data_IF_018152290260
#
_entry.id   IF_018152290260
#
_cell.length_a   1.000
_cell.length_b   1.000
_cell.length_c   1.000
_cell.angle_alpha   90.00
_cell.angle_beta   90.00
_cell.angle_gamma   90.00
#
_symmetry.space_group_name_H-M   'P 1'
#
loop_
_entity.id
_entity.type
_entity.pdbx_description
1 polymer ?
#
# COMPACT_ATOMS: atom_id res chain seq x y z
N UNK A 1 4.74 12.69 45.82
CA UNK A 1 5.04 13.27 44.69
C UNK A 1 4.97 12.11 43.51
N UNK A 2 3.96 11.91 42.95
CA UNK A 2 3.77 11.16 41.97
C UNK A 2 4.50 11.66 40.73
N UNK A 3 5.51 10.91 40.08
CA UNK A 3 5.51 11.02 38.87
C UNK A 3 4.68 11.28 37.65
N UNK A 4 3.92 12.57 37.11
CA UNK A 4 3.81 12.24 36.30
C UNK A 4 4.10 11.07 35.11
N UNK A 5 3.55 9.92 34.77
CA UNK A 5 3.91 9.40 33.31
C UNK A 5 3.32 10.12 32.38
N UNK A 6 4.34 10.93 31.74
CA UNK A 6 3.90 11.98 30.47
C UNK A 6 4.16 10.92 29.54
N UNK A 7 3.09 10.33 29.04
CA UNK A 7 2.99 10.07 28.00
C UNK A 7 3.79 10.76 26.40
N UNK A 8 4.11 10.26 26.21
CA UNK A 8 5.17 10.85 24.88
C UNK A 8 3.99 10.65 23.97
N UNK A 9 3.95 12.00 23.75
CA UNK A 9 2.55 12.37 22.30
C UNK A 9 3.35 11.88 21.69
N UNK A 10 2.32 10.99 20.10
CA UNK A 10 3.49 10.73 18.81
C UNK A 10 3.09 12.06 17.99
N UNK A 11 3.87 12.37 17.47
CA UNK A 11 4.30 13.47 16.68
C UNK A 11 3.98 13.28 15.30
N UNK A 12 3.68 14.35 14.58
CA UNK A 12 3.05 14.30 13.09
C UNK A 12 3.89 15.37 12.12
N UNK A 13 4.05 14.73 10.81
CA UNK A 13 4.42 15.57 9.57
C UNK A 13 3.59 16.13 9.02
N UNK A 14 4.19 17.64 9.14
CA UNK A 14 3.12 18.78 8.49
C UNK A 14 2.38 18.30 7.75
N UNK A 15 0.73 18.52 7.27
CA UNK A 15 0.09 18.13 6.20
C UNK A 15 0.85 19.24 4.90
N UNK A 16 1.20 19.97 5.09
CA UNK A 16 1.61 20.47 3.59
C UNK A 16 3.05 19.57 2.46
N UNK A 17 3.28 18.37 3.30
CA UNK A 17 4.16 18.01 2.77
C UNK A 17 3.35 17.27 2.04
N UNK A 18 2.04 16.55 2.47
CA UNK A 18 1.52 15.41 1.62
C UNK A 18 0.54 16.32 0.37
N UNK A 19 0.24 17.81 0.32
CA UNK A 19 -0.07 18.73 -0.33
C UNK A 19 0.75 19.03 -1.61
N UNK A 20 2.06 19.41 -1.22
CA UNK A 20 3.18 19.70 -2.04
C UNK A 20 3.62 18.82 -2.84
N UNK A 21 3.59 17.67 -2.12
CA UNK A 21 3.98 16.47 -2.97
C UNK A 21 2.73 15.77 -4.04
N UNK A 22 1.56 16.18 -3.67
CA UNK A 22 1.01 15.52 -4.83
C UNK A 22 0.77 15.52 -5.78
N UNK A 23 1.31 14.55 -7.03
CA UNK A 23 1.28 14.36 -7.87
C UNK A 23 1.09 13.18 -8.53
N UNK A 24 1.00 13.18 -9.70
CA UNK A 24 1.29 11.43 -10.23
C UNK A 24 2.40 10.83 -10.94
N UNK A 25 3.53 12.27 -11.01
CA UNK A 25 4.92 11.77 -12.18
C UNK A 25 5.51 11.44 -11.03
N UNK A 26 5.74 9.93 -10.87
CA UNK A 26 6.26 8.86 -10.04
C UNK A 26 6.60 7.91 -11.57
N UNK A 27 7.26 6.89 -11.23
CA UNK A 27 7.92 6.08 -12.09
C UNK A 27 7.31 4.63 -11.78
N UNK A 28 6.15 4.75 -11.03
CA UNK A 28 4.99 3.71 -10.99
C UNK A 28 4.24 3.87 -11.24
N UNK A 29 3.44 4.99 -11.67
CA UNK A 29 2.14 5.24 -12.35
C UNK A 29 2.57 5.59 -13.82
N UNK A 30 3.97 5.81 -14.13
CA UNK A 30 4.61 5.97 -15.32
C UNK A 30 4.33 4.71 -15.74
N UNK A 31 4.57 3.49 -15.00
CA UNK A 31 4.78 1.74 -15.15
C UNK A 31 3.40 1.36 -15.57
N UNK A 32 2.29 1.99 -14.76
CA UNK A 32 1.00 1.42 -14.32
C UNK A 32 -0.03 2.31 -15.61
N UNK A 33 0.77 3.35 -16.17
CA UNK A 33 0.11 3.62 -17.32
C UNK A 33 0.98 2.97 -18.92
N UNK A 34 2.05 3.03 -19.18
CA UNK A 34 2.62 2.74 -19.63
C UNK A 34 2.80 1.30 -20.28
N UNK A 35 2.77 0.13 -19.37
CA UNK A 35 3.13 -1.14 -19.36
C UNK A 35 1.51 -1.89 -19.03
N UNK A 36 0.97 -1.34 -18.28
CA UNK A 36 0.03 -1.83 -17.50
C UNK A 36 -1.58 -1.58 -18.15
N UNK A 37 -1.44 0.25 -18.95
CA UNK A 37 -2.42 0.32 -19.65
C UNK A 37 -3.62 0.93 -18.89
N UNK A 38 -2.89 1.36 -18.06
CA UNK A 38 -4.01 2.23 -16.39
C UNK A 38 -4.83 3.10 -17.14
N UNK A 39 -6.09 3.29 -17.34
CA UNK A 39 -6.62 4.84 -17.61
C UNK A 39 -6.42 6.27 -16.64
N UNK A 40 -6.44 6.83 -17.73
CA UNK A 40 -5.95 8.21 -16.74
C UNK A 40 -7.20 8.41 -15.42
N UNK A 41 -8.37 8.24 -16.01
CA UNK A 41 -9.26 8.15 -14.68
C UNK A 41 -9.11 7.35 -13.27
N UNK A 42 -8.69 6.10 -13.80
CA UNK A 42 -8.04 4.90 -12.42
C UNK A 42 -6.59 5.35 -11.56
N UNK A 43 -5.96 5.92 -12.61
CA UNK A 43 -4.85 6.69 -11.76
C UNK A 43 -5.21 8.24 -11.28
N UNK A 44 -5.87 8.84 -11.57
CA UNK A 44 -6.83 9.72 -10.41
C UNK A 44 -7.10 9.19 -9.53
N UNK A 45 -7.78 8.67 -9.69
CA UNK A 45 -9.03 7.55 -8.22
C UNK A 45 -7.45 6.88 -8.03
N UNK A 46 -6.85 6.54 -8.04
CA UNK A 46 -5.64 5.99 -6.89
C UNK A 46 -4.96 6.98 -6.39
N UNK A 47 -4.56 8.16 -6.79
CA UNK A 47 -3.98 8.99 -5.88
C UNK A 47 -5.07 9.93 -5.40
N UNK A 48 -6.07 10.05 -5.34
CA UNK A 48 -6.86 11.01 -4.82
C UNK A 48 -7.53 10.27 -3.37
N UNK A 49 -7.50 8.25 -3.61
CA UNK A 49 -7.64 7.78 -2.82
C UNK A 49 -6.94 7.51 -1.25
N UNK A 50 -5.60 7.37 -2.44
CA UNK A 50 -4.79 7.31 -1.13
C UNK A 50 -3.47 8.48 -0.88
N UNK A 51 -3.80 9.65 -1.28
CA UNK A 51 -3.51 10.72 -1.48
C UNK A 51 -1.63 10.56 -1.60
N UNK A 52 -1.43 9.80 -3.12
CA UNK A 52 -0.11 9.89 -3.63
C UNK A 52 0.75 10.45 -3.78
N UNK A 53 1.44 10.85 -3.30
CA UNK A 53 2.73 11.98 -3.82
C UNK A 53 4.12 11.22 -5.08
N UNK A 54 4.76 12.28 -5.15
CA UNK A 54 5.71 11.88 -6.17
C UNK A 54 6.91 13.26 -5.19
N UNK A 55 8.17 12.36 -5.40
CA UNK A 55 9.47 13.01 -5.30
C UNK A 55 9.81 13.37 -6.61
N UNK A 56 11.05 14.39 -6.53
CA UNK A 56 11.57 14.94 -7.91
C UNK A 56 12.51 14.18 -8.21
N UNK A 57 12.93 12.74 -8.25
CA UNK A 57 13.91 11.95 -8.24
C UNK A 57 12.92 10.76 -9.02
N UNK A 58 11.62 11.06 -8.91
CA UNK A 58 10.53 10.01 -9.88
C UNK A 58 10.24 8.79 -8.61
N UNK A 59 10.98 8.99 -7.42
CA UNK A 59 10.36 8.19 -6.31
C UNK A 59 8.50 8.57 -5.96
N UNK A 60 8.02 7.92 -5.75
CA UNK A 60 6.81 7.57 -5.11
C UNK A 60 6.88 7.57 -3.72
N UNK A 61 5.75 8.70 -3.16
CA UNK A 61 5.32 8.72 -1.56
C UNK A 61 4.28 7.79 -1.33
N UNK A 62 4.04 6.77 -0.48
CA UNK A 62 3.19 6.17 0.09
C UNK A 62 2.84 6.94 1.73
N UNK A 63 1.87 7.68 1.41
CA UNK A 63 1.91 8.45 2.81
C UNK A 63 0.78 7.35 3.73
N UNK A 64 1.33 7.98 4.89
CA UNK A 64 0.88 7.05 6.28
C UNK A 64 -0.07 7.67 6.84
N UNK A 65 -1.46 8.04 6.55
CA UNK A 65 -1.87 8.80 7.38
C UNK A 65 -3.19 7.98 8.30
N UNK A 66 -3.14 8.27 9.18
CA UNK A 66 -4.16 8.01 10.77
C UNK A 66 -5.67 8.14 10.47
N UNK A 67 -6.29 7.23 10.99
CA UNK A 67 -7.68 7.30 10.63
C UNK A 67 -8.14 8.71 10.93
N UNK A 68 -7.86 9.49 11.70
CA UNK A 68 -8.40 10.93 11.57
C UNK A 68 -7.87 12.04 10.68
N UNK A 69 -6.92 11.28 9.89
CA UNK A 69 -6.19 11.75 8.35
C UNK A 69 -4.88 12.56 8.82
N UNK A 70 -4.15 12.43 9.93
CA UNK A 70 -3.04 13.20 10.36
C UNK A 70 -1.75 11.93 9.38
N UNK A 71 -0.71 12.95 9.12
CA UNK A 71 0.28 12.48 8.59
C UNK A 71 0.88 12.03 9.54
N UNK A 72 1.47 10.19 9.52
CA UNK A 72 2.52 9.46 10.46
C UNK A 72 3.44 9.85 10.09
N UNK A 73 3.91 9.53 8.75
CA UNK A 73 4.97 9.17 7.76
C UNK A 73 4.52 9.19 6.46
N UNK A 74 5.51 9.27 5.66
CA UNK A 74 5.65 9.22 4.13
C UNK A 74 7.00 7.53 4.04
N UNK A 75 6.36 7.01 3.21
CA UNK A 75 7.61 5.98 2.69
C UNK A 75 8.00 6.64 1.47
N UNK A 76 9.09 6.69 1.21
CA UNK A 76 9.40 7.06 -0.23
C UNK A 76 10.40 5.69 -0.91
N UNK A 77 9.70 5.31 -2.26
CA UNK A 77 10.23 4.11 -2.63
C UNK A 77 10.15 4.44 -4.52
N UNK A 78 11.49 4.18 -4.85
CA UNK A 78 12.08 4.06 -6.17
C UNK A 78 11.38 2.70 -6.89
N UNK A 79 10.85 2.88 -7.94
CA UNK A 79 10.64 1.75 -9.16
C UNK A 79 11.01 1.79 -10.26
N UNK A 80 11.06 0.96 -11.05
CA UNK A 80 11.75 0.92 -12.26
C UNK A 80 10.38 1.01 -12.97
N UNK A 81 10.65 1.75 -14.08
CA UNK A 81 9.44 2.67 -14.86
C UNK A 81 9.11 1.45 -16.43
N UNK A 82 9.57 0.82 -16.12
CA UNK A 82 9.66 -0.37 -17.27
C UNK A 82 9.49 -2.06 -16.62
N UNK A 83 9.51 -2.44 -15.63
CA UNK A 83 9.20 -3.67 -15.49
C UNK A 83 8.51 -2.95 -14.18
N UNK A 84 8.63 -2.22 -13.38
CA UNK A 84 7.45 -2.26 -12.09
C UNK A 84 8.08 -2.60 -11.14
N UNK A 85 9.42 -3.38 -11.00
CA UNK A 85 9.98 -3.82 -10.15
C UNK A 85 10.84 -2.85 -9.28
N UNK A 86 10.40 -3.23 -7.44
CA UNK A 86 11.29 -1.91 -7.28
C UNK A 86 12.74 -1.62 -7.14
N UNK A 87 13.51 -0.74 -6.74
CA UNK A 87 15.12 -0.70 -7.10
C UNK A 87 15.57 -0.98 -5.93
N UNK A 88 16.59 -1.78 -5.68
CA UNK A 88 17.23 -2.68 -4.48
C UNK A 88 18.72 -2.42 -4.63
N UNK A 89 18.94 -0.82 -4.63
CA UNK A 89 20.21 0.04 -4.58
C UNK A 89 19.98 0.61 -2.97
N UNK A 90 20.95 0.33 -2.24
CA UNK A 90 21.64 1.31 -1.12
C UNK A 90 20.75 2.54 -1.08
N UNK A 91 20.07 3.17 -0.38
CA UNK A 91 18.83 4.53 -0.18
C UNK A 91 17.66 4.31 -0.91
N UNK A 92 17.74 3.32 -1.88
CA UNK A 92 15.91 3.00 -2.18
C UNK A 92 14.95 3.27 -1.59
N UNK A 93 15.34 2.91 -0.45
CA UNK A 93 14.02 3.02 -0.08
C UNK A 93 14.34 4.25 1.25
N UNK A 94 13.34 5.79 1.64
CA UNK A 94 13.81 6.24 2.35
C UNK A 94 12.55 6.83 3.07
N UNK A 95 12.50 7.34 4.51
CA UNK A 95 11.47 7.68 5.16
C UNK A 95 11.44 9.28 5.43
N UNK A 96 10.06 9.92 5.05
CA UNK A 96 10.08 11.70 4.79
C UNK A 96 10.42 11.64 6.16
N UNK A 97 9.54 11.70 7.59
CA UNK A 97 10.37 12.13 8.93
C UNK A 97 11.59 12.34 8.96
N UNK A 98 12.75 10.78 8.75
CA UNK A 98 13.90 10.96 8.07
C UNK A 98 14.30 12.40 7.71
N UNK A 99 14.24 12.13 6.17
CA UNK A 99 14.40 13.54 5.38
C UNK A 99 14.88 14.74 6.12
N UNK A 100 13.13 14.88 6.75
CA UNK A 100 12.59 15.87 7.30
C UNK A 100 13.88 16.55 8.83
N UNK A 101 14.44 15.20 9.45
CA UNK A 101 15.14 15.46 10.65
C UNK A 101 16.31 15.81 10.01
N UNK A 102 16.33 15.35 8.94
CA UNK A 102 18.21 15.77 8.80
C UNK A 102 18.41 17.07 7.88
N UNK A 103 17.15 17.30 7.54
CA UNK A 103 17.05 19.05 6.74
C UNK A 103 16.68 20.02 8.13
N UNK A 104 16.60 19.44 9.05
CA UNK A 104 16.01 20.36 10.42
C UNK A 104 14.94 21.37 9.93
N UNK A 105 14.13 20.53 9.37
CA UNK A 105 12.45 20.61 9.42
C UNK A 105 11.37 20.18 9.96
N UNK A 106 12.00 18.96 11.16
CA UNK A 106 11.39 17.96 11.99
C UNK A 106 12.82 18.09 13.32
N UNK A 107 12.38 17.90 14.47
CA UNK A 107 13.14 17.93 15.97
C UNK A 107 13.81 16.52 15.90
N UNK A 108 14.88 16.19 15.83
CA UNK A 108 15.60 14.91 16.30
C UNK A 108 14.99 14.17 17.25
N UNK A 109 13.88 14.09 18.32
CA UNK A 109 13.26 13.96 18.96
C UNK A 109 11.82 13.82 18.77
N UNK A 110 11.46 13.30 17.56
CA UNK A 110 10.49 13.05 16.65
C UNK A 110 9.75 11.90 17.28
N UNK A 111 8.58 11.88 17.58
CA UNK A 111 7.75 10.25 18.07
C UNK A 111 7.07 9.89 16.64
N UNK A 112 7.89 9.18 16.32
CA UNK A 112 7.12 8.07 15.37
C UNK A 112 6.12 7.31 15.66
N UNK A 113 5.12 7.38 14.97
CA UNK A 113 4.00 6.50 15.52
C UNK A 113 2.97 6.48 13.94
N UNK A 114 3.73 4.51 13.31
CA UNK A 114 3.31 4.24 11.95
C UNK A 114 1.71 3.93 12.26
N UNK A 115 0.86 3.72 10.88
CA UNK A 115 -0.33 3.61 10.56
C UNK A 115 -0.62 2.35 9.25
N UNK A 116 -1.44 2.06 9.58
CA UNK A 116 -1.49 0.96 8.27
C UNK A 116 -1.34 2.20 7.14
N UNK A 117 -0.61 1.46 5.89
CA UNK A 117 -0.99 2.12 4.45
C UNK A 117 -2.64 2.23 4.50
N UNK A 118 -3.02 3.46 3.89
CA UNK A 118 -4.07 3.60 3.81
C UNK A 118 -6.28 3.48 5.06
N UNK A 119 -4.93 3.91 5.84
CA UNK A 119 -6.31 3.92 7.11
C UNK A 119 -6.67 4.39 7.19
N UNK A 120 -6.65 5.69 6.46
CA UNK A 120 -7.45 7.14 6.40
C UNK A 120 -8.70 6.77 5.67
N UNK A 121 -8.92 5.97 4.67
CA UNK A 121 -9.37 5.25 4.12
C UNK A 121 -10.85 4.60 4.75
N UNK A 122 -10.08 4.08 6.20
CA UNK A 122 -11.67 3.79 6.75
C UNK A 122 -12.27 4.18 7.70
N UNK A 123 -12.13 5.79 7.79
CA UNK A 123 -12.59 6.76 8.14
C UNK A 123 -13.94 6.97 7.00
N UNK A 124 -13.59 7.03 5.76
CA UNK A 124 -14.54 7.09 4.51
C UNK A 124 -15.62 6.12 3.50
N UNK A 125 -14.64 4.85 3.94
CA UNK A 125 -15.42 3.51 3.58
C UNK A 125 -16.71 2.84 4.45
N UNK A 126 -17.64 3.20 3.94
CA UNK A 126 -18.93 1.91 4.42
C UNK A 126 -18.02 1.39 6.00
N UNK A 127 -18.77 1.09 6.80
CA UNK A 127 -18.15 -0.06 8.01
C UNK A 127 -18.21 -1.38 7.39
N UNK A 128 -19.01 -1.93 6.36
CA UNK A 128 -19.44 -3.00 6.04
C UNK A 128 -18.55 -3.78 4.62
N UNK A 129 -17.56 -2.25 4.27
CA UNK A 129 -17.03 -2.88 3.05
C UNK A 129 -15.13 -3.67 4.04
N UNK A 130 -15.39 -5.08 2.98
CA UNK A 130 -14.42 -6.13 3.23
C UNK A 130 -13.35 -5.19 3.44
N UNK A 131 -12.22 -5.16 4.65
CA UNK A 131 -10.89 -4.75 4.44
C UNK A 131 -10.01 -5.84 3.72
N UNK A 132 -9.13 -5.50 2.96
CA UNK A 132 -8.36 -6.72 2.63
C UNK A 132 -6.29 -5.64 2.72
N UNK A 133 -5.88 -6.73 3.35
CA UNK A 133 -4.68 -6.32 3.94
C UNK A 133 -3.50 -7.01 3.22
N UNK A 134 -2.12 -6.61 2.65
CA UNK A 134 -1.34 -6.98 1.88
C UNK A 134 -0.06 -6.62 2.54
N UNK A 135 1.24 -7.10 2.45
CA UNK A 135 2.38 -6.63 3.29
C UNK A 135 2.62 -5.12 2.89
N UNK A 136 2.78 -5.05 0.89
CA UNK A 136 3.27 -3.85 0.32
C UNK A 136 2.33 -2.92 0.13
N UNK A 137 2.85 -1.37 0.24
CA UNK A 137 1.69 -0.54 -0.71
C UNK A 137 1.34 -0.91 -2.18
N UNK A 138 2.22 -0.97 -3.01
CA UNK A 138 2.38 -1.90 -4.10
C UNK A 138 1.17 -2.50 -4.45
N UNK A 139 1.08 -3.44 -3.61
CA UNK A 139 0.00 -4.33 -3.68
C UNK A 139 -1.26 -4.14 -3.72
N UNK A 140 -1.31 -3.38 -2.37
CA UNK A 140 -3.08 -2.37 -2.26
C UNK A 140 -3.31 -1.31 -3.28
N UNK A 141 -2.42 -1.13 -4.09
CA UNK A 141 -2.62 -0.03 -5.08
C UNK A 141 -3.21 -0.24 -6.14
N UNK A 142 -2.97 -1.64 -6.08
CA UNK A 142 -2.83 -2.88 -7.72
C UNK A 142 -4.31 -3.38 -6.92
N UNK A 143 -4.70 -3.61 -6.06
CA UNK A 143 -5.70 -4.52 -5.01
C UNK A 143 -6.65 -3.84 -5.57
N UNK A 144 -6.71 -1.90 -5.17
CA UNK A 144 -7.84 -0.76 -5.31
C UNK A 144 -8.07 -0.50 -6.77
N UNK A 145 -6.78 -0.83 -7.47
CA UNK A 145 -7.22 -1.06 -8.70
C UNK A 145 -8.13 -1.86 -9.76
N UNK A 146 -7.88 -3.61 -9.33
CA UNK A 146 -8.84 -4.35 -10.16
C UNK A 146 -9.86 -4.91 -9.13
N UNK A 147 -9.69 -4.64 -7.80
CA UNK A 147 -11.16 -4.86 -7.18
C UNK A 147 -11.85 -3.36 -5.91
N UNK A 148 -12.50 -2.90 -6.55
CA UNK A 148 -12.72 -1.21 -6.10
C UNK A 148 -13.06 -1.45 -4.78
N UNK A 149 -13.93 -2.57 -4.91
CA UNK A 149 -15.61 -2.67 -3.60
C UNK A 149 -14.48 -2.85 -2.15
N UNK A 150 -13.19 -3.36 -2.39
CA UNK A 150 -12.87 -3.70 -1.17
C UNK A 150 -11.85 -2.27 -0.33
N UNK A 151 -11.88 -2.03 0.43
CA UNK A 151 -10.92 -1.62 1.06
C UNK A 151 -9.66 -2.22 1.30
N UNK A 152 -8.45 -1.12 0.85
CA UNK A 152 -7.12 -1.69 0.59
C UNK A 152 -6.08 -1.16 1.78
N UNK A 153 -5.79 -1.87 2.09
CA UNK A 153 -4.38 -1.55 2.92
C UNK A 153 -3.26 -2.20 2.94
N UNK A 154 -2.03 -1.57 3.59
CA UNK A 154 -0.69 -2.73 3.36
C UNK A 154 -0.27 -2.24 4.85
N UNK A 155 0.27 -3.12 5.42
CA UNK A 155 1.78 -3.03 6.51
C UNK A 155 2.78 -2.27 6.32
N UNK A 156 3.29 -1.93 5.13
CA UNK A 156 4.50 -1.85 4.77
C UNK A 156 5.44 -3.12 5.47
N UNK A 157 5.20 -3.89 5.48
CA UNK A 157 6.55 -5.65 5.56
C UNK A 157 5.53 -6.21 6.52
N UNK A 158 6.65 -7.05 6.20
CA UNK A 158 6.26 -8.52 6.88
C UNK A 158 5.63 -8.69 8.11
N UNK A 159 6.89 -8.33 9.06
CA UNK A 159 6.60 -7.99 10.67
C UNK A 159 5.96 -6.79 10.85
N UNK A 160 5.29 -6.33 10.61
CA UNK A 160 4.04 -4.78 10.51
C UNK A 160 2.94 -5.17 10.76
N UNK A 161 2.73 -6.08 10.54
CA UNK A 161 1.08 -6.73 11.43
C UNK A 161 1.24 -7.24 12.82
N UNK A 162 0.89 -6.22 13.35
CA UNK A 162 0.48 -6.47 14.74
C UNK A 162 -0.66 -5.36 15.06
N UNK A 163 -1.17 -5.99 16.45
CA UNK A 163 -2.45 -5.54 17.37
C UNK A 163 -2.79 -4.01 17.45
N UNK A 164 -1.59 -3.02 17.52
CA UNK A 164 -1.34 -2.03 17.52
C UNK A 164 -1.97 -1.20 16.39
N UNK A 165 -0.90 -1.47 15.19
CA UNK A 165 -0.96 -0.90 13.91
C UNK A 165 -2.37 -1.52 13.78
N UNK A 166 -3.05 -2.50 13.81
CA UNK A 166 -4.35 -2.88 13.29
C UNK A 166 -5.68 -2.21 14.20
N UNK A 167 -5.26 -1.16 15.02
CA UNK A 167 -6.14 -0.70 16.15
C UNK A 167 -7.13 0.10 15.51
N UNK A 168 -7.22 0.40 14.25
CA UNK A 168 -7.87 1.14 13.75
C UNK A 168 -9.14 0.76 13.33
N UNK A 169 -8.95 -0.95 12.97
CA UNK A 169 -9.62 -2.30 12.36
C UNK A 169 -11.36 -2.53 13.09
N UNK A 170 -11.30 -1.36 14.35
CA UNK A 170 -12.33 -1.94 14.93
C UNK A 170 -14.15 -2.35 13.95
N UNK A 171 -14.39 -3.55 14.15
CA UNK A 171 -15.77 -4.33 14.26
C UNK A 171 -15.60 -4.21 12.63
N UNK A 172 -14.40 -4.37 11.45
CA UNK A 172 -14.04 -4.23 10.38
C UNK A 172 -14.58 -6.10 9.76
N UNK A 173 -14.74 -6.45 9.05
CA UNK A 173 -14.26 -7.78 8.14
C UNK A 173 -13.11 -7.46 7.40
N UNK A 174 -12.02 -7.89 7.74
CA UNK A 174 -10.40 -8.03 7.64
C UNK A 174 -10.46 -9.80 6.75
N UNK A 175 -9.38 -9.64 5.55
CA UNK A 175 -8.96 -10.66 4.84
C UNK A 175 -7.37 -9.45 4.79
N UNK A 176 -6.90 -11.06 5.48
CA UNK A 176 -5.36 -10.61 5.06
C UNK A 176 -5.10 -11.50 3.76
N UNK A 177 -3.66 -11.26 2.94
CA UNK A 177 -3.65 -11.73 1.96
C UNK A 177 -1.87 -11.32 2.26
N UNK A 178 -1.62 -12.37 2.44
CA UNK A 178 -0.19 -12.59 3.45
C UNK A 178 0.76 -13.14 2.03
N UNK A 179 2.22 -12.56 1.24
CA UNK A 179 3.13 -12.86 0.78
C UNK A 179 2.66 -14.68 0.66
N UNK A 180 3.58 -14.88 -0.62
CA UNK A 180 3.69 -16.96 -0.68
C UNK A 180 4.79 -17.30 0.78
N UNK A 181 5.31 -16.55 1.18
CA UNK A 181 6.31 -17.02 2.22
C UNK A 181 5.80 -16.57 3.59
N UNK A 182 4.86 -15.76 3.63
CA UNK A 182 4.53 -15.19 4.75
C UNK A 182 3.34 -15.85 5.68
N UNK A 183 2.59 -16.82 5.32
CA UNK A 183 1.07 -17.18 5.14
C UNK A 183 1.10 -17.45 6.78
N UNK A 184 1.93 -18.78 7.63
CA UNK A 184 2.02 -19.00 8.76
C UNK A 184 2.01 -17.71 9.90
N UNK A 185 3.12 -17.30 9.46
CA UNK A 185 3.43 -15.76 10.52
C UNK A 185 2.13 -15.37 10.43
N UNK A 186 1.43 -15.00 9.13
CA UNK A 186 0.52 -14.12 9.36
C UNK A 186 -0.55 -15.12 10.29
N UNK A 187 -0.94 -15.94 10.34
CA UNK A 187 -1.79 -16.98 10.66
C UNK A 187 -1.51 -16.61 11.95
N UNK A 188 -0.47 -17.04 12.88
CA UNK A 188 0.36 -16.54 14.15
C UNK A 188 -0.15 -15.52 14.81
N UNK A 189 0.45 -14.52 13.80
CA UNK A 189 -0.57 -13.19 14.38
C UNK A 189 -1.50 -12.24 14.15
N UNK A 190 -2.32 -12.92 13.04
CA UNK A 190 -3.97 -13.24 13.03
C UNK A 190 -4.39 -13.05 14.28
N UNK A 191 -4.19 -14.15 15.13
CA UNK A 191 -4.63 -14.49 16.61
C UNK A 191 -4.68 -13.41 17.33
N UNK A 192 -3.84 -12.65 17.27
CA UNK A 192 -3.41 -11.62 18.24
C UNK A 192 -4.14 -10.50 18.09
N UNK A 193 -5.29 -10.39 17.02
CA UNK A 193 -5.97 -9.32 16.14
C UNK A 193 -7.46 -9.52 16.75
N UNK A 194 -8.24 -8.45 17.87
CA UNK A 194 -9.02 -8.91 18.61
C UNK A 194 -9.98 -7.60 18.40
N UNK A 195 -9.29 -6.52 17.78
CA UNK A 195 -10.87 -5.77 17.33
C UNK A 195 -11.01 -5.70 16.32
N UNK A 196 -10.68 -6.26 14.84
CA UNK A 196 -11.53 -6.65 14.23
C UNK A 196 -12.75 -7.54 14.71
N UNK A 197 -14.03 -7.33 13.88
CA UNK A 197 -15.44 -8.17 13.93
C UNK A 197 -15.00 -9.76 13.60
N UNK A 198 -14.23 -9.61 12.41
CA UNK A 198 -13.36 -11.03 11.79
C UNK A 198 -12.35 -10.84 11.34
N UNK A 199 -11.51 -12.21 11.21
CA UNK A 199 -10.25 -12.09 10.19
C UNK A 199 -10.25 -13.20 9.85
N UNK A 200 -9.75 -13.44 8.28
CA UNK A 200 -9.74 -14.37 7.74
C UNK A 200 -8.64 -14.37 7.28
N UNK A 201 -7.08 -15.34 7.14
CA UNK A 201 -6.34 -15.15 6.15
C UNK A 201 -5.97 -15.99 4.92
N UNK A 202 -6.16 -15.39 3.82
CA UNK A 202 -6.11 -16.01 2.82
C UNK A 202 -5.45 -17.41 2.77
N UNK A 203 -5.22 -18.18 1.79
CA UNK A 203 -4.78 -19.43 1.72
C UNK A 203 -4.49 -19.48 -0.04
N UNK A 204 -4.99 -18.00 -0.41
CA UNK A 204 -4.53 -18.25 -1.97
C UNK A 204 -3.50 -17.99 -2.85
N UNK A 205 -2.57 -17.85 -1.85
CA UNK A 205 -1.29 -18.04 -3.08
C UNK A 205 -0.91 -19.14 -2.64
N UNK A 206 -0.93 -19.79 -1.08
CA UNK A 206 -0.37 -21.15 -0.80
C UNK A 206 -1.30 -22.21 -1.52
N UNK A 207 -2.14 -22.30 -2.26
CA UNK A 207 -2.91 -23.15 -3.27
C UNK A 207 -2.36 -22.77 -4.48
N UNK A 208 -2.55 -21.45 -5.19
CA UNK A 208 -2.31 -21.24 -6.49
C UNK A 208 -0.69 -20.70 -6.59
N UNK A 209 0.01 -21.15 -6.05
CA UNK A 209 1.83 -20.53 -6.81
C UNK A 209 1.95 -21.85 -7.19
N UNK A 210 3.18 -21.74 -8.33
CA UNK A 210 3.84 -22.62 -8.29
C UNK A 210 4.93 -22.78 -7.77
N UNK A 211 6.11 -24.12 -8.01
CA UNK A 211 7.39 -23.90 -7.21
C UNK A 211 8.36 -22.69 -7.57
N UNK A 212 8.20 -22.25 -8.73
CA UNK A 212 8.86 -21.36 -9.69
C UNK A 212 8.61 -19.89 -8.55
N UNK A 213 6.99 -19.66 -8.48
CA UNK A 213 6.88 -18.73 -7.90
C UNK A 213 7.00 -18.51 -6.44
N UNK A 214 7.09 -19.76 -6.04
CA UNK A 214 7.34 -19.71 -4.65
C UNK A 214 8.72 -19.46 -4.26
N UNK A 215 9.77 -19.71 -5.02
CA UNK A 215 11.03 -19.55 -4.60
C UNK A 215 11.53 -18.01 -5.34
N UNK A 216 10.85 -17.33 -5.91
CA UNK A 216 10.86 -15.92 -6.75
C UNK A 216 9.77 -15.16 -5.40
N UNK A 217 9.25 -15.62 -4.82
CA UNK A 217 8.25 -14.96 -3.06
C UNK A 217 7.35 -14.42 -3.55
N UNK A 218 6.50 -14.45 -4.65
CA UNK A 218 5.61 -13.43 -5.30
C UNK A 218 4.91 -13.01 -4.27
N UNK A 219 3.77 -11.71 -4.31
CA UNK A 219 2.47 -11.24 -3.45
C UNK A 219 1.47 -11.29 -4.84
N UNK A 220 0.62 -11.09 -4.08
CA UNK A 220 -0.58 -11.15 -4.89
C UNK A 220 -0.76 -9.84 -6.07
N UNK A 221 0.40 -8.82 -5.84
CA UNK A 221 0.24 -7.64 -7.00
C UNK A 221 1.05 -8.41 -7.79
N UNK A 222 1.94 -9.51 -8.26
CA UNK A 222 2.44 -9.74 -9.11
C UNK A 222 1.46 -10.17 -9.99
N UNK A 223 0.76 -10.85 -9.73
CA UNK A 223 -0.50 -11.37 -10.48
C UNK A 223 -1.42 -10.21 -11.03
N UNK A 224 -1.68 -9.61 -10.56
CA UNK A 224 -2.78 -8.28 -10.31
C UNK A 224 -1.84 -7.72 -12.22
N UNK A 225 -0.44 -7.54 -11.66
CA UNK A 225 0.23 -6.59 -12.72
C UNK A 225 -0.44 -7.51 -13.98
N UNK A 226 0.09 -8.74 -14.08
CA UNK A 226 -0.08 -9.67 -15.10
C UNK A 226 -1.40 -9.78 -15.85
N UNK A 227 -2.07 -9.49 -14.81
CA UNK A 227 -4.03 -9.78 -14.99
C UNK A 227 -4.12 -8.37 -16.15
N UNK A 228 -3.57 -7.07 -15.63
CA UNK A 228 -3.15 -5.89 -15.98
C UNK A 228 -3.17 -5.90 -17.12
N UNK A 229 -2.09 -6.10 -17.31
CA UNK A 229 -1.30 -6.63 -18.70
C UNK A 229 -1.98 -7.09 -19.50
N UNK A 230 -2.86 -8.55 -19.35
CA UNK A 230 -3.21 -9.35 -20.24
C UNK A 230 -4.65 -8.83 -20.47
N UNK A 231 -5.23 -7.96 -19.43
CA UNK A 231 -6.17 -7.46 -19.66
C UNK A 231 -6.56 -5.91 -20.74
N UNK A 232 -5.05 -5.49 -20.95
CA UNK A 232 -4.58 -4.50 -22.10
C UNK A 232 -4.32 -5.00 -23.42
N UNK A 233 -4.06 -5.95 -23.85
CA UNK A 233 -3.57 -7.22 -24.56
C UNK A 233 -4.65 -7.38 -25.64
N UNK A 234 -5.69 -8.02 -24.91
CA UNK A 234 -7.48 -8.53 -25.14
C UNK A 234 -7.90 -6.96 -25.94
N UNK A 235 -7.79 -6.03 -25.23
CA UNK A 235 -8.58 -5.02 -25.33
C UNK A 235 -7.93 -4.22 -26.62
N UNK A 236 -6.13 -4.14 -26.90
CA UNK A 236 -5.53 -4.05 -28.36
C UNK A 236 -5.78 -4.78 -29.88
N UNK A 237 -6.64 -5.90 -29.35
CA UNK A 237 -7.16 -6.82 -30.12
C UNK A 237 -8.66 -5.98 -30.59
N UNK A 238 -8.46 -5.11 -31.66
CA UNK A 238 -9.74 -4.45 -32.15
C UNK A 238 -9.82 -4.98 -33.57
N UNK A 239 -11.19 -5.62 -33.56
CA UNK A 239 -12.22 -5.82 -34.35
C UNK A 239 -11.99 -5.57 -36.12
N UNK A 240 -10.77 -5.73 -36.54
CA UNK A 240 -10.17 -5.13 -37.76
C UNK A 240 -9.57 -6.72 -38.70
N UNK A 241 -10.29 -7.58 -38.71
CA UNK A 241 -10.80 -9.06 -39.24
C UNK A 241 -11.45 -10.51 -38.94
N UNK A 242 -12.55 -10.05 -39.32
CA UNK A 242 -13.02 -11.36 -39.62
C UNK A 242 -14.68 -11.10 -39.45
N UNK A 243 -14.86 -10.22 -40.82
CA UNK A 243 -16.58 -10.78 -41.53
C UNK A 243 -15.88 -11.64 -42.34
N UNK A 244 -16.21 -13.04 -42.31
CA UNK A 244 -16.79 -13.33 -44.19
C UNK A 244 -18.47 -13.17 -43.83
N UNK A 245 -18.85 -13.60 -45.22
CA UNK A 245 -19.70 -13.27 -46.11
C UNK A 245 -21.39 -13.36 -45.06
#
# INVERSE_FOLDING_TARGET
>A
MAQHNDSIEPMFVPFDYVVNSFSRENNFFRFLRTECHVSEDDLIRLQCRYLIGSAKDGSIIYWQLDFNGNARSGKIMQYDATTGHRVKTAHAVNWVHSKLIQTGKLTGDFVLSQCLFGEHILHSDPIDNVVAIVESEKSALLGSLVYPRYTWLATGGKCNLTPHKTSALVNRTVILLPDVDAYDEWKERARLLFLPKRVIVSDLLQRIATDDEREKKIDIGDWLIDFLKARASEKGVDTDKTRPP
#
